data_IF_647729825770
#
_entry.id   IF_647729825770
#
_cell.length_a   1.000
_cell.length_b   1.000
_cell.length_c   1.000
_cell.angle_alpha   90.00
_cell.angle_beta   90.00
_cell.angle_gamma   90.00
#
_symmetry.space_group_name_H-M   'P 1'
#
loop_
_entity.id
_entity.type
_entity.pdbx_description
1 polymer ?
#
# COMPACT_ATOMS: atom_id res chain seq x y z
N UNK A 1 13.01 13.09 -16.80
CA UNK A 1 13.41 13.63 -16.18
C UNK A 1 12.39 13.19 -15.01
N UNK A 2 12.61 13.19 -13.11
CA UNK A 2 11.81 12.41 -13.02
C UNK A 2 11.35 13.54 -11.58
N UNK A 3 9.38 13.46 -11.83
CA UNK A 3 9.52 14.52 -10.80
C UNK A 3 8.86 13.79 -9.27
N UNK A 4 9.06 14.08 -7.93
CA UNK A 4 8.60 13.76 -7.13
C UNK A 4 7.35 14.65 -6.90
N UNK A 5 6.22 14.00 -6.57
CA UNK A 5 4.78 15.01 -5.89
C UNK A 5 4.29 13.98 -4.92
N UNK A 6 3.16 14.59 -3.86
CA UNK A 6 2.58 13.74 -2.97
C UNK A 6 1.08 12.98 -3.56
N UNK A 7 1.18 11.89 -3.47
CA UNK A 7 -0.01 10.84 -3.96
C UNK A 7 -1.48 11.69 -3.86
N UNK A 8 -1.67 12.68 -2.91
CA UNK A 8 -2.87 13.01 -2.68
C UNK A 8 -3.15 14.44 -3.11
N UNK A 9 -2.06 14.78 -4.18
CA UNK A 9 -2.47 16.03 -5.46
C UNK A 9 -2.67 15.25 -7.10
N UNK A 10 -2.48 13.51 -7.00
CA UNK A 10 -3.21 12.73 -7.83
C UNK A 10 -4.68 12.24 -7.91
N UNK A 11 -4.70 12.25 -6.37
CA UNK A 11 -5.86 11.63 -6.17
C UNK A 11 -6.23 10.11 -6.59
N UNK A 12 -7.45 9.69 -7.14
CA UNK A 12 -7.38 7.88 -7.62
C UNK A 12 -6.84 7.73 -8.30
N UNK A 13 -6.02 8.62 -8.85
CA UNK A 13 -5.49 7.91 -10.06
C UNK A 13 -4.16 7.64 -9.90
N UNK A 14 -3.31 8.26 -8.83
CA UNK A 14 -2.38 7.35 -7.72
C UNK A 14 -2.25 6.67 -7.21
N UNK A 15 -3.94 6.48 -6.31
CA UNK A 15 -4.02 4.58 -6.07
C UNK A 15 -3.87 3.94 -6.59
N UNK A 16 -4.47 3.80 -8.14
CA UNK A 16 -4.62 2.60 -8.49
C UNK A 16 -3.31 2.53 -9.32
N UNK A 17 -2.09 3.48 -9.64
CA UNK A 17 -0.72 3.15 -10.22
C UNK A 17 -0.16 2.75 -9.20
N UNK A 18 -0.27 3.47 -7.96
CA UNK A 18 0.58 2.93 -6.70
C UNK A 18 -0.08 1.46 -6.50
N UNK A 19 -1.56 1.08 -6.87
CA UNK A 19 -1.41 -0.42 -6.57
C UNK A 19 -0.67 -1.29 -7.87
N UNK A 20 -1.17 -1.02 -8.56
CA UNK A 20 -0.47 -1.85 -9.98
C UNK A 20 0.91 -2.24 -9.10
N UNK A 21 2.29 -1.16 -9.05
CA UNK A 21 3.09 -0.88 -8.69
C UNK A 21 3.34 -1.80 -7.96
N UNK A 22 2.76 -1.62 -6.48
CA UNK A 22 2.88 -2.52 -5.45
C UNK A 22 2.85 -3.92 -5.51
N UNK A 23 1.52 -4.32 -6.54
CA UNK A 23 1.25 -5.96 -6.93
C UNK A 23 2.71 -6.15 -7.57
N UNK A 24 2.93 -5.86 -8.43
CA UNK A 24 4.10 -5.68 -9.90
C UNK A 24 5.52 -6.44 -8.84
N UNK A 25 5.70 -5.10 -7.78
CA UNK A 25 7.34 -5.06 -7.52
C UNK A 25 7.13 -5.47 -6.01
N UNK A 26 6.32 -6.86 -5.99
CA UNK A 26 6.30 -7.72 -4.62
C UNK A 26 5.80 -9.10 -4.91
N UNK A 27 5.71 -9.53 -6.30
CA UNK A 27 5.24 -10.40 -7.23
C UNK A 27 5.17 -12.10 -6.51
N UNK A 28 6.23 -12.18 -5.80
CA UNK A 28 6.36 -13.63 -4.42
C UNK A 28 5.72 -13.43 -3.51
N UNK A 29 5.02 -12.18 -3.02
CA UNK A 29 4.31 -12.88 -1.69
C UNK A 29 3.01 -12.43 -2.21
N UNK A 30 2.65 -11.65 -3.46
CA UNK A 30 1.49 -11.63 -3.77
C UNK A 30 0.63 -12.94 -4.74
N UNK A 31 1.60 -13.52 -4.98
CA UNK A 31 0.76 -15.33 -5.66
C UNK A 31 -0.12 -16.50 -4.61
N UNK A 32 0.13 -16.48 -3.36
CA UNK A 32 -0.39 -16.80 -2.40
C UNK A 32 -1.86 -16.29 -2.50
N UNK A 33 -2.41 -14.95 -2.10
CA UNK A 33 -3.60 -14.45 -2.18
C UNK A 33 -4.25 -14.72 -3.87
N UNK A 34 -3.69 -14.37 -5.09
CA UNK A 34 -3.97 -14.32 -6.29
C UNK A 34 -3.01 -14.44 -7.39
N UNK A 35 -3.46 -14.99 -8.37
CA UNK A 35 -2.49 -15.74 -9.59
C UNK A 35 -2.87 -14.11 -10.71
N UNK A 36 -3.74 -13.87 -10.56
CA UNK A 36 -4.17 -12.52 -11.16
C UNK A 36 -4.09 -10.69 -10.34
N UNK A 37 -3.17 -10.63 -11.43
CA UNK A 37 -2.29 -9.08 -10.71
C UNK A 37 -3.60 -8.02 -11.27
N UNK A 38 -4.22 -8.37 -11.89
CA UNK A 38 -5.24 -6.97 -11.95
C UNK A 38 -6.09 -6.99 -10.84
N UNK A 39 -6.84 -8.30 -10.39
CA UNK A 39 -7.83 -8.75 -9.32
C UNK A 39 -7.30 -8.16 -7.57
N UNK A 40 -5.38 -8.58 -7.81
CA UNK A 40 -4.67 -8.12 -6.77
C UNK A 40 -4.68 -6.41 -6.53
N UNK A 41 -4.80 -5.74 -7.89
CA UNK A 41 -4.54 -4.12 -7.45
C UNK A 41 -5.41 -3.60 -7.19
N UNK A 42 -6.57 -3.95 -7.89
CA UNK A 42 -8.03 -3.78 -7.34
C UNK A 42 -8.51 -4.18 -5.99
N UNK A 43 -8.01 -5.30 -5.16
CA UNK A 43 -8.04 -5.33 -4.17
C UNK A 43 -7.49 -4.29 -2.64
N UNK A 44 -6.24 -3.97 -3.74
CA UNK A 44 -5.20 -3.08 -2.66
C UNK A 44 -5.30 -1.57 -2.44
N UNK A 45 -6.58 -0.89 -4.01
CA UNK A 45 -5.93 0.00 -4.06
C UNK A 45 -6.78 0.90 -2.97
N UNK A 46 -7.90 0.87 -1.95
CA UNK A 46 -8.34 1.50 -0.84
C UNK A 46 -7.81 1.46 0.26
N UNK A 47 -6.23 0.61 0.03
CA UNK A 47 -5.27 0.71 1.36
C UNK A 47 -4.57 2.09 1.44
N UNK A 48 -3.98 2.49 0.11
CA UNK A 48 -3.24 3.40 0.89
C UNK A 48 -3.40 5.09 0.72
N UNK A 49 -2.73 5.27 2.28
CA UNK A 49 -2.96 6.78 2.76
C UNK A 49 -2.29 8.09 1.68
N UNK A 50 -3.28 8.27 1.06
CA UNK A 50 -2.20 9.52 -0.10
C UNK A 50 -1.72 10.24 0.63
N UNK A 51 -1.71 10.57 2.01
CA UNK A 51 -1.03 12.00 2.46
C UNK A 51 -0.02 11.63 2.97
N UNK A 52 0.40 10.57 2.85
CA UNK A 52 1.64 10.04 3.70
C UNK A 52 3.01 8.87 2.28
N UNK A 53 1.99 8.94 0.91
CA UNK A 53 2.92 8.34 0.16
C UNK A 53 3.20 10.07 -0.84
N UNK A 54 4.25 9.33 -1.31
CA UNK A 54 4.98 10.22 -2.19
C UNK A 54 5.89 9.26 -3.52
N UNK A 55 4.60 9.71 -5.05
CA UNK A 55 5.11 9.21 -6.17
C UNK A 55 5.91 9.69 -7.27
N UNK A 56 7.30 9.15 -7.71
CA UNK A 56 7.98 9.05 -8.74
C UNK A 56 7.44 9.25 -10.15
N UNK A 57 7.17 10.00 -10.94
CA UNK A 57 7.01 10.40 -12.35
C UNK A 57 7.51 10.37 -13.18
N UNK A 58 7.80 9.50 -14.39
CA UNK A 58 8.70 9.70 -15.47
C UNK A 58 7.31 9.96 -16.09
N UNK A 59 7.86 10.90 -17.32
CA UNK A 59 6.84 10.96 -18.63
C UNK A 59 5.57 11.24 -17.84
N UNK A 60 5.24 11.93 -16.42
CA UNK A 60 3.38 11.60 -15.73
C UNK A 60 2.83 10.62 -15.56
N UNK A 61 3.70 9.30 -15.88
CA UNK A 61 3.44 8.59 -15.24
C UNK A 61 3.92 8.07 -13.91
N UNK A 62 3.33 7.19 -12.59
CA UNK A 62 3.82 6.33 -11.69
C UNK A 62 5.01 5.78 -11.86
N UNK A 63 6.40 5.54 -11.42
CA UNK A 63 6.82 4.99 -11.87
C UNK A 63 7.78 4.03 -10.43
N UNK A 64 7.14 4.72 -9.54
CA UNK A 64 7.71 4.46 -8.10
C UNK A 64 6.91 5.40 -7.17
N UNK A 65 7.20 4.49 -5.71
CA UNK A 65 6.24 4.83 -4.46
C UNK A 65 7.13 4.72 -3.63
N UNK A 66 6.66 5.79 -2.24
CA UNK A 66 7.61 5.79 -0.92
C UNK A 66 6.60 5.95 -0.04
N UNK A 67 6.75 5.33 0.92
CA UNK A 67 5.67 6.09 1.86
C UNK A 67 6.46 7.04 3.24
N UNK A 68 6.29 7.79 3.50
CA UNK A 68 7.07 8.99 4.18
C UNK A 68 6.07 9.17 5.04
N UNK A 69 6.21 8.96 6.59
CA UNK A 69 5.39 8.65 7.58
C UNK A 69 6.48 9.08 8.76
N UNK A 70 5.89 10.15 9.52
CA UNK A 70 6.86 10.31 11.24
C UNK A 70 5.80 9.31 11.97
N UNK A 71 5.69 8.50 11.75
CA UNK A 71 4.59 7.34 12.87
C UNK A 71 3.41 7.64 13.14
N UNK A 72 2.75 8.99 13.10
CA UNK A 72 1.02 9.32 13.67
C UNK A 72 0.29 8.89 12.71
N UNK A 73 0.52 8.30 11.19
CA UNK A 73 -0.52 8.29 10.29
C UNK A 73 0.50 6.75 9.96
N UNK A 74 -0.42 6.18 9.61
CA UNK A 74 0.07 4.69 9.22
C UNK A 74 -0.18 4.71 7.34
N UNK A 75 0.42 4.55 6.76
CA UNK A 75 0.52 4.20 4.88
C UNK A 75 -0.36 3.79 4.75
N UNK A 76 -0.62 2.20 5.62
CA UNK A 76 -1.27 1.19 4.87
C UNK A 76 -2.75 1.36 5.97
N UNK A 77 -4.13 1.71 5.47
CA UNK A 77 -5.14 1.67 5.98
C UNK A 77 -6.07 0.69 5.33
N UNK A 78 -6.20 -1.05 5.66
CA UNK A 78 -6.96 -1.98 4.71
C UNK A 78 -8.41 -2.38 5.79
N UNK A 79 -8.84 -2.19 5.15
CA UNK A 79 -10.55 -2.76 5.40
C UNK A 79 -10.41 -4.35 5.13
N UNK A 80 -10.83 -5.03 6.00
CA UNK A 80 -10.84 -6.62 6.29
C UNK A 80 -12.24 -6.89 5.53
N UNK A 81 -13.41 -6.05 4.96
CA UNK A 81 -14.15 -5.97 4.07
C UNK A 81 -14.22 -6.05 2.82
N UNK A 82 -13.66 -4.88 2.29
CA UNK A 82 -13.18 -4.42 0.82
C UNK A 82 -11.71 -5.82 0.61
N UNK A 83 -11.53 -6.21 1.36
CA UNK A 83 -9.97 -7.49 0.65
C UNK A 83 -10.69 -9.11 0.19
N UNK A 84 -11.84 -8.76 1.61
CA UNK A 84 -12.73 -10.18 1.44
C UNK A 84 -13.97 -9.65 0.16
N UNK A 85 -14.40 -8.73 -0.20
CA UNK A 85 -15.77 -8.57 -1.74
C UNK A 85 -14.40 -8.96 -2.56
N UNK A 86 -12.82 -8.68 -2.70
CA UNK A 86 -12.33 -8.75 -4.15
C UNK A 86 -11.65 -10.18 -3.75
N UNK A 87 -11.38 -10.91 -3.04
CA UNK A 87 -10.13 -11.84 -2.75
C UNK A 87 -10.93 -13.15 -2.24
N UNK A 88 -12.49 -13.30 -1.45
CA UNK A 88 -12.87 -14.26 -1.29
C UNK A 88 -13.08 -14.03 0.54
N UNK A 89 -13.50 -15.04 1.01
CA UNK A 89 -13.70 -14.80 2.37
C UNK A 89 -12.25 -15.31 3.17
N UNK A 90 -11.69 -16.40 2.83
CA UNK A 90 -10.24 -17.43 3.11
C UNK A 90 -9.42 -16.11 3.00
N UNK A 91 -8.82 -15.91 1.77
CA UNK A 91 -8.24 -15.06 1.10
C UNK A 91 -8.20 -13.66 1.88
N UNK A 92 -8.95 -13.05 1.55
CA UNK A 92 -9.75 -11.89 2.21
C UNK A 92 -9.13 -11.59 3.79
N UNK A 93 -9.60 -12.69 4.13
CA UNK A 93 -8.91 -12.79 5.60
C UNK A 93 -7.48 -12.88 6.20
N UNK A 94 -6.67 -13.74 5.08
CA UNK A 94 -5.40 -13.91 5.42
C UNK A 94 -5.04 -12.43 5.15
N UNK A 95 -5.05 -12.20 3.76
CA UNK A 95 -4.76 -10.45 3.34
C UNK A 95 -4.50 -9.67 4.74
N UNK A 96 -5.90 -9.91 5.07
CA UNK A 96 -5.93 -8.30 6.43
C UNK A 96 -5.06 -8.90 7.45
N UNK A 97 -4.76 -10.34 7.50
CA UNK A 97 -4.07 -10.41 8.63
C UNK A 97 -2.84 -10.37 8.39
N UNK A 98 -2.00 -10.54 7.56
CA UNK A 98 -0.79 -10.17 6.87
C UNK A 98 -0.67 -8.69 6.63
N UNK A 99 -1.41 -7.50 5.98
CA UNK A 99 -1.23 -6.70 6.16
C UNK A 99 -1.28 -5.43 7.41
N UNK A 100 -2.22 -6.16 8.04
CA UNK A 100 -2.33 -5.84 9.80
C UNK A 100 -0.73 -6.01 10.62
N UNK A 101 -0.53 -7.13 10.45
CA UNK A 101 0.81 -7.51 11.54
C UNK A 101 2.32 -6.93 10.42
N UNK A 102 2.29 -6.62 9.10
CA UNK A 102 3.24 -6.11 8.77
C UNK A 102 3.53 -4.24 8.58
N UNK A 103 1.79 -3.72 8.91
CA UNK A 103 2.06 -2.44 7.99
C UNK A 103 1.14 -1.74 9.40
N UNK A 104 0.70 -2.40 10.57
CA UNK A 104 0.33 -1.57 11.76
C UNK A 104 0.31 -2.11 12.84
N UNK A 105 1.85 -2.00 12.64
CA UNK A 105 3.14 -2.32 14.24
C UNK A 105 3.79 -0.71 14.22
N UNK A 106 3.81 -0.47 15.46
CA UNK A 106 4.62 0.76 15.59
C UNK A 106 5.62 0.43 14.93
N UNK A 107 6.49 1.77 14.59
CA UNK A 107 7.68 1.17 14.00
C UNK A 107 8.91 1.28 14.61
N UNK A 108 9.86 0.04 14.66
CA UNK A 108 10.48 0.03 15.66
C UNK A 108 11.29 0.87 16.41
N UNK A 109 12.14 1.65 15.48
CA UNK A 109 12.65 3.04 15.53
C UNK A 109 12.01 3.65 16.94
N UNK A 110 10.61 3.77 17.40
CA UNK A 110 10.32 4.89 18.13
C UNK A 110 10.09 3.67 19.60
N UNK A 111 10.24 2.85 19.71
CA UNK A 111 10.52 2.68 21.17
C UNK A 111 11.90 2.41 21.80
N UNK A 112 12.79 2.72 20.89
CA UNK A 112 14.43 3.31 21.49
C UNK A 112 14.20 4.34 22.28
N UNK A 113 13.65 5.40 21.35
CA UNK A 113 13.40 7.15 21.59
C UNK A 113 12.71 7.48 23.50
N UNK A 114 12.05 6.66 23.41
CA UNK A 114 11.44 6.86 25.06
C UNK A 114 11.99 6.62 26.66
N UNK A 115 13.22 6.37 26.65
CA UNK A 115 14.00 5.96 27.75
C UNK A 115 15.51 6.23 27.57
N UNK A 116 15.54 7.93 26.79
CA UNK A 116 16.67 8.65 26.93
C UNK A 116 16.35 9.64 27.47
#
# INVERSE_FOLDING_TARGET
MIEIKRASELGESARKQMSEIFVEGFGDLHTFFSKDKRKLAIAFEHMFVLDVFYVALVDGEVAGITACTDGKIMPIDHSKKVLRNHLGFWKGTFAYSVFKREFQKPPLMWVKKRHG
#
